data_IF_935000146618
#
_entry.id   IF_935000146618
#
_cell.length_a   1.000
_cell.length_b   1.000
_cell.length_c   1.000
_cell.angle_alpha   90.00
_cell.angle_beta   90.00
_cell.angle_gamma   90.00
#
_symmetry.space_group_name_H-M   'P 1'
#
loop_
_entity.id
_entity.type
_entity.pdbx_description
1 polymer ?
#
# COMPACT_ATOMS: atom_id res chain seq x y z
N UNK A 1 -63.22 -1.36 24.65
CA UNK A 1 -62.00 -2.27 23.49
C UNK A 1 -62.18 -1.37 22.14
N UNK A 2 -62.40 -0.55 22.00
CA UNK A 2 -61.73 0.94 21.23
C UNK A 2 -60.51 1.30 20.96
N UNK A 3 -60.16 1.73 22.68
CA UNK A 3 -58.68 2.19 22.59
C UNK A 3 -57.72 1.35 22.36
N UNK A 4 -57.45 0.11 23.44
CA UNK A 4 -56.66 -0.79 22.90
C UNK A 4 -56.19 -0.98 21.32
N UNK A 5 -57.14 -0.85 20.55
CA UNK A 5 -56.75 -1.23 19.06
C UNK A 5 -56.37 0.28 18.03
N UNK A 6 -56.62 1.63 18.59
CA UNK A 6 -55.76 2.30 18.27
C UNK A 6 -54.23 2.38 19.02
N UNK A 7 -53.80 2.04 20.08
CA UNK A 7 -52.82 1.88 20.75
C UNK A 7 -51.95 1.05 20.24
N UNK A 8 -52.40 -0.07 20.07
CA UNK A 8 -51.70 -1.50 19.29
C UNK A 8 -51.02 -0.90 17.64
N UNK A 9 -52.30 -0.25 17.06
CA UNK A 9 -51.83 0.50 15.54
C UNK A 9 -50.77 1.28 15.80
N UNK A 10 -50.82 2.20 16.47
CA UNK A 10 -49.56 3.10 16.58
C UNK A 10 -48.09 2.43 17.13
N UNK A 11 -48.52 1.67 17.95
CA UNK A 11 -47.37 0.91 18.18
C UNK A 11 -46.58 -0.23 16.89
N UNK A 12 -47.41 -0.57 16.42
CA UNK A 12 -46.95 -1.42 15.05
C UNK A 12 -46.68 -0.34 14.11
N UNK A 13 -47.45 0.95 13.85
CA UNK A 13 -46.50 1.85 12.98
C UNK A 13 -45.34 2.13 13.20
N UNK A 14 -44.96 2.58 14.58
CA UNK A 14 -43.95 2.78 15.08
C UNK A 14 -42.62 1.69 14.92
N UNK A 15 -43.03 0.72 15.00
CA UNK A 15 -42.00 -0.54 14.92
C UNK A 15 -41.56 -1.00 13.50
N UNK A 16 -42.83 -0.45 12.53
CA UNK A 16 -42.38 -0.65 11.44
C UNK A 16 -41.25 0.87 10.53
N UNK A 17 -42.02 1.79 11.19
CA UNK A 17 -41.14 3.29 10.89
C UNK A 17 -39.62 2.89 11.29
N UNK A 18 -39.02 2.45 12.48
CA UNK A 18 -38.11 1.67 13.24
C UNK A 18 -37.29 0.97 12.72
N UNK A 19 -38.02 -0.06 11.95
CA UNK A 19 -37.65 -1.37 11.10
C UNK A 19 -37.28 -0.85 9.86
N UNK A 20 -37.91 0.12 8.94
CA UNK A 20 -37.59 0.66 7.78
C UNK A 20 -36.48 1.83 7.96
N UNK A 21 -35.98 2.38 8.86
CA UNK A 21 -35.24 3.21 9.46
C UNK A 21 -33.80 2.53 9.25
N UNK A 22 -34.14 1.47 10.45
CA UNK A 22 -33.17 0.52 10.47
C UNK A 22 -32.45 0.02 9.12
N UNK A 23 -33.12 -0.78 8.72
CA UNK A 23 -33.44 -1.27 7.23
C UNK A 23 -32.42 -0.30 6.59
N UNK A 24 -32.79 0.83 6.32
CA UNK A 24 -32.54 1.78 5.71
C UNK A 24 -30.79 2.02 5.89
N UNK A 25 -30.64 2.28 7.08
CA UNK A 25 -29.54 2.56 7.74
C UNK A 25 -28.28 1.21 7.71
N UNK A 26 -28.74 0.20 7.60
CA UNK A 26 -28.15 -1.06 7.82
C UNK A 26 -27.38 -1.34 5.98
N UNK A 27 -28.19 -0.58 5.30
CA UNK A 27 -28.08 -0.97 3.40
C UNK A 27 -26.81 0.34 3.21
N UNK A 28 -26.70 1.48 4.05
CA UNK A 28 -25.80 2.47 3.94
C UNK A 28 -24.33 2.13 4.20
N UNK A 29 -24.59 0.77 5.46
CA UNK A 29 -22.97 0.65 5.58
C UNK A 29 -22.68 -0.40 5.23
N UNK A 30 -23.49 -1.38 4.31
CA UNK A 30 -22.58 -2.13 3.32
C UNK A 30 -22.25 -1.23 1.77
N UNK A 31 -22.83 0.11 1.70
CA UNK A 31 -21.94 1.13 0.94
C UNK A 31 -20.91 1.70 1.31
N UNK A 32 -20.11 1.55 1.31
CA UNK A 32 -19.20 2.56 1.79
C UNK A 32 -18.97 4.14 1.15
N UNK A 33 -19.25 4.01 0.01
CA UNK A 33 -19.10 5.46 -0.53
C UNK A 33 -20.14 6.26 -0.25
N UNK A 34 -21.49 5.73 -0.15
CA UNK A 34 -23.01 5.86 0.58
C UNK A 34 -22.78 6.37 1.35
N UNK A 35 -22.06 5.73 2.48
CA UNK A 35 -21.83 5.53 3.89
C UNK A 35 -21.25 7.57 4.21
N UNK A 36 -20.11 7.62 3.44
CA UNK A 36 -18.93 8.55 3.89
C UNK A 36 -19.80 10.14 3.37
N UNK A 37 -20.57 9.44 1.93
CA UNK A 37 -21.18 10.97 1.33
C UNK A 37 -22.28 11.24 2.37
N UNK A 38 -23.09 10.80 2.72
CA UNK A 38 -24.07 10.89 4.06
C UNK A 38 -23.06 11.41 5.40
N UNK A 39 -22.46 11.07 5.72
CA UNK A 39 -21.40 11.65 6.89
C UNK A 39 -20.52 13.25 6.06
N UNK A 40 -20.72 13.37 4.86
CA UNK A 40 -20.08 14.47 4.40
C UNK A 40 -21.18 15.68 4.19
N UNK A 41 -22.86 15.30 3.91
CA UNK A 41 -23.71 16.04 3.74
C UNK A 41 -24.42 16.55 5.45
N UNK A 42 -23.95 15.91 6.68
CA UNK A 42 -24.38 16.15 7.60
C UNK A 42 -23.69 16.61 8.61
N UNK A 43 -21.53 16.48 8.25
CA UNK A 43 -20.79 17.75 8.59
C UNK A 43 -19.94 18.29 7.56
N UNK A 44 -20.29 19.14 6.59
CA UNK A 44 -19.93 19.43 5.84
C UNK A 44 -18.49 20.46 5.68
N UNK A 45 -18.64 21.08 6.85
CA UNK A 45 -17.26 21.53 7.73
C UNK A 45 -16.17 20.90 8.03
N UNK A 46 -16.09 19.51 7.96
CA UNK A 46 -15.33 18.71 8.79
C UNK A 46 -14.71 17.89 7.53
N UNK A 47 -13.13 18.11 8.19
CA UNK A 47 -12.38 16.93 7.13
C UNK A 47 -12.45 16.01 6.74
N UNK A 48 -12.15 15.10 8.26
CA UNK A 48 -12.17 13.76 8.53
C UNK A 48 -13.07 12.75 7.18
N UNK A 49 -14.53 13.38 7.52
CA UNK A 49 -15.84 12.59 5.99
C UNK A 49 -15.19 12.32 4.85
N UNK A 50 -14.57 13.91 4.22
CA UNK A 50 -13.72 13.96 2.98
C UNK A 50 -12.77 12.97 2.72
N UNK A 51 -11.61 12.95 4.01
CA UNK A 51 -10.86 11.79 3.76
C UNK A 51 -10.98 10.82 3.38
N UNK A 52 -12.37 10.05 4.14
CA UNK A 52 -12.39 8.88 4.95
C UNK A 52 -13.43 8.31 2.91
N UNK A 53 -13.96 9.05 2.57
CA UNK A 53 -14.40 9.17 1.74
C UNK A 53 -13.63 9.23 0.32
N UNK A 54 -12.26 10.10 0.21
CA UNK A 54 -11.59 10.16 -0.60
C UNK A 54 -10.94 8.38 -1.08
N UNK A 55 -10.31 7.82 0.48
CA UNK A 55 -10.09 6.42 0.63
C UNK A 55 -11.33 5.65 -0.04
N UNK A 56 -12.53 5.74 0.06
CA UNK A 56 -13.66 5.00 -0.27
C UNK A 56 -13.65 5.00 -1.74
N UNK A 57 -13.73 6.10 -2.12
CA UNK A 57 -13.15 6.63 -3.55
C UNK A 57 -12.07 5.68 -4.88
N UNK A 58 -10.76 5.98 -4.11
CA UNK A 58 -9.62 5.35 -4.36
C UNK A 58 -9.84 3.75 -4.16
N UNK A 59 -10.59 3.34 -3.47
CA UNK A 59 -10.46 1.40 -3.24
C UNK A 59 -11.47 0.89 -4.54
N UNK A 60 -12.50 1.95 -4.75
CA UNK A 60 -12.88 1.50 -5.99
C UNK A 60 -12.21 2.01 -7.85
N UNK A 61 -11.41 2.59 -7.30
CA UNK A 61 -10.75 2.59 -8.53
C UNK A 61 -11.11 4.28 -8.93
N UNK A 62 -11.95 5.36 -8.36
CA UNK A 62 -12.67 6.58 -8.81
C UNK A 62 -11.82 7.26 -8.42
N UNK A 63 -10.78 7.46 -9.14
CA UNK A 63 -9.37 8.47 -8.63
C UNK A 63 -9.42 9.94 -9.27
N UNK A 64 -10.89 10.60 -10.25
CA UNK A 64 -11.03 12.04 -9.81
C UNK A 64 -11.63 12.44 -8.76
N UNK A 65 -12.89 11.52 -8.28
CA UNK A 65 -13.28 11.69 -7.01
C UNK A 65 -12.50 11.66 -5.88
N UNK A 66 -11.69 10.43 -6.05
CA UNK A 66 -11.01 10.35 -4.43
C UNK A 66 -10.00 12.11 -4.61
N UNK A 67 -9.40 12.41 -5.42
CA UNK A 67 -8.75 14.03 -5.83
C UNK A 67 -9.50 14.51 -5.10
N UNK A 68 -10.76 15.42 -5.77
CA UNK A 68 -11.30 16.17 -5.24
C UNK A 68 -12.00 16.32 -3.68
N UNK A 69 -12.11 14.82 -3.43
CA UNK A 69 -12.26 15.04 -1.88
C UNK A 69 -11.30 15.26 -0.99
N UNK A 70 -9.89 14.65 -1.47
CA UNK A 70 -8.44 14.63 -0.50
C UNK A 70 -8.48 16.29 -0.86
N UNK A 71 -8.68 16.95 -1.96
CA UNK A 71 -8.42 18.61 -1.58
C UNK A 71 -9.39 19.29 -1.20
N UNK A 72 -10.83 18.78 -0.65
CA UNK A 72 -11.84 20.00 -0.18
C UNK A 72 -11.32 18.97 1.27
N UNK A 73 -10.98 18.05 1.90
CA UNK A 73 -10.22 17.96 3.06
C UNK A 73 -9.02 19.29 3.40
N UNK A 74 -8.22 19.41 2.61
CA UNK A 74 -6.94 19.84 2.61
C UNK A 74 -8.09 21.96 2.60
N UNK A 75 -9.13 22.06 2.23
CA UNK A 75 -9.31 23.15 1.94
C UNK A 75 -9.64 23.34 3.20
N UNK A 76 -10.66 22.39 4.30
CA UNK A 76 -10.93 22.87 5.28
C UNK A 76 -9.94 22.73 6.46
N UNK A 77 -9.36 21.67 6.37
CA UNK A 77 -7.53 21.29 7.11
C UNK A 77 -6.18 21.10 6.52
N UNK A 78 -5.90 22.44 5.77
CA UNK A 78 -4.44 22.57 5.80
C UNK A 78 -3.63 21.61 6.12
N UNK A 79 -3.65 21.40 7.41
CA UNK A 79 -2.45 20.65 8.43
C UNK A 79 -3.02 18.70 8.33
N UNK A 80 -4.09 18.44 7.66
CA UNK A 80 -4.01 17.23 7.64
C UNK A 80 -3.06 16.46 6.54
N UNK A 81 -1.95 15.92 7.18
CA UNK A 81 -0.91 14.87 6.70
C UNK A 81 -1.39 13.83 5.93
N UNK A 82 -2.67 13.38 6.53
CA UNK A 82 -3.40 12.14 6.01
C UNK A 82 -4.14 12.44 4.87
N UNK A 83 -4.79 13.76 4.17
CA UNK A 83 -5.30 13.97 3.03
C UNK A 83 -4.36 14.38 2.08
N UNK A 84 -3.13 14.74 2.18
CA UNK A 84 -1.82 14.76 1.40
C UNK A 84 -1.04 13.55 0.98
N UNK A 85 -1.00 12.86 1.80
CA UNK A 85 -0.61 11.18 1.96
C UNK A 85 -1.59 10.68 0.49
N UNK A 86 -2.94 10.63 1.17
CA UNK A 86 -3.60 10.03 0.17
C UNK A 86 -3.80 10.56 -1.48
N UNK A 87 -3.45 12.22 -1.57
CA UNK A 87 -3.20 12.68 -2.82
C UNK A 87 -2.03 12.33 -3.69
N UNK A 88 -0.90 11.91 -2.71
CA UNK A 88 0.18 11.06 -3.32
C UNK A 88 -0.06 9.94 -4.03
N UNK A 89 -0.57 8.72 -3.27
CA UNK A 89 -1.38 7.29 -3.59
C UNK A 89 -2.01 7.95 -4.69
N UNK A 90 -3.05 8.77 -4.73
CA UNK A 90 -4.39 9.22 -5.91
C UNK A 90 -3.25 9.72 -7.63
N UNK A 91 -2.36 10.38 -7.33
CA UNK A 91 -1.39 10.54 -8.21
C UNK A 91 -0.48 10.02 -8.98
N UNK A 92 0.06 8.86 -7.93
CA UNK A 92 1.03 7.52 -7.98
C UNK A 92 -0.03 6.99 -9.46
N UNK A 93 -1.62 6.75 -8.74
CA UNK A 93 -2.40 5.59 -10.04
C UNK A 93 -2.14 6.28 -11.24
N UNK A 94 -2.13 7.49 -11.28
CA UNK A 94 -2.65 8.45 -12.57
C UNK A 94 -1.28 8.55 -12.99
N UNK A 95 -0.13 7.89 -12.75
CA UNK A 95 1.03 8.11 -13.23
C UNK A 95 1.84 9.55 -13.13
N UNK A 96 1.29 10.27 -12.13
CA UNK A 96 1.67 11.85 -12.15
C UNK A 96 2.91 12.19 -11.08
N UNK A 97 4.02 10.95 -11.55
CA UNK A 97 4.59 10.66 -10.13
C UNK A 97 5.43 11.79 -9.58
N UNK A 98 6.09 12.97 -10.53
CA UNK A 98 6.31 14.27 -9.44
C UNK A 98 5.32 14.63 -8.86
N UNK A 99 4.04 14.91 -8.86
CA UNK A 99 2.95 15.16 -7.83
C UNK A 99 3.25 14.57 -6.60
N UNK A 100 3.15 12.71 -7.11
CA UNK A 100 2.91 11.95 -5.88
C UNK A 100 3.95 12.39 -4.80
N UNK A 101 5.42 12.24 -5.24
CA UNK A 101 6.64 12.58 -4.35
C UNK A 101 6.39 14.12 -3.88
N UNK A 102 5.71 15.03 -4.59
CA UNK A 102 5.03 16.78 -3.89
C UNK A 102 3.99 16.63 -2.75
N UNK A 103 3.23 15.70 -3.19
CA UNK A 103 2.03 15.16 -2.50
C UNK A 103 2.26 14.50 -0.51
N UNK A 104 3.69 13.55 -0.63
CA UNK A 104 4.11 12.87 0.25
C UNK A 104 4.85 13.57 1.16
N UNK A 105 5.90 14.49 0.32
CA UNK A 105 6.61 15.52 1.12
C UNK A 105 5.77 16.67 2.05
N UNK A 106 4.71 17.19 1.43
CA UNK A 106 3.42 18.12 2.65
C UNK A 106 3.09 17.16 3.51
N UNK A 107 2.89 15.97 3.28
CA UNK A 107 2.12 14.96 4.08
C UNK A 107 3.71 15.49 5.47
N UNK A 108 4.59 14.97 4.89
CA UNK A 108 5.50 15.02 6.63
C UNK A 108 6.29 16.40 6.48
N UNK A 109 6.19 17.29 5.73
CA UNK A 109 6.16 18.42 5.77
C UNK A 109 5.11 19.65 7.33
N UNK A 110 3.48 18.65 6.99
CA UNK A 110 2.20 19.52 8.40
C UNK A 110 2.09 18.34 9.29
N UNK A 111 2.69 17.22 9.26
CA UNK A 111 2.63 15.90 10.07
C UNK A 111 3.74 14.87 10.20
N UNK A 112 5.00 15.52 10.59
CA UNK A 112 6.52 14.46 10.49
C UNK A 112 6.67 13.20 11.60
N UNK A 113 4.90 13.07 12.06
CA UNK A 113 4.93 11.79 12.62
C UNK A 113 4.36 10.40 11.44
N UNK A 114 4.08 11.00 10.47
CA UNK A 114 3.17 9.93 9.47
C UNK A 114 4.75 9.26 9.31
N UNK A 115 4.69 7.76 9.26
CA UNK A 115 5.56 6.36 8.79
C UNK A 115 5.59 6.18 7.42
N UNK A 116 3.88 6.12 7.28
CA UNK A 116 3.49 5.67 5.64
C UNK A 116 4.39 6.68 4.23
N UNK A 117 4.23 7.63 4.52
CA UNK A 117 4.85 8.82 3.53
C UNK A 117 6.26 7.97 3.18
N UNK A 118 6.77 7.66 4.16
CA UNK A 118 8.40 6.80 3.80
C UNK A 118 8.82 6.05 3.12
N UNK A 119 7.86 4.96 3.41
CA UNK A 119 7.64 3.84 2.47
C UNK A 119 7.13 4.45 0.95
N UNK A 120 6.17 5.34 0.55
CA UNK A 120 5.50 5.11 -0.75
C UNK A 120 6.87 6.50 -1.01
N UNK A 121 7.34 7.22 -0.78
CA UNK A 121 8.40 7.87 -0.98
C UNK A 121 9.57 7.09 -1.75
N UNK A 122 9.90 5.65 -1.07
CA UNK A 122 11.08 5.25 -0.91
C UNK A 122 10.49 3.94 -2.83
N UNK A 123 9.47 4.07 -2.76
CA UNK A 123 8.82 3.49 -4.20
C UNK A 123 8.82 4.58 -5.26
N UNK A 124 8.33 5.34 -5.09
CA UNK A 124 8.31 7.09 -5.70
C UNK A 124 9.87 7.05 -6.30
N UNK A 125 10.39 7.30 -5.80
CA UNK A 125 11.90 8.00 -5.75
C UNK A 125 12.51 6.86 -6.46
N UNK A 126 11.95 5.36 -6.11
CA UNK A 126 12.41 4.33 -6.88
C UNK A 126 12.27 4.54 -8.26
N UNK A 127 10.64 4.52 -9.00
CA UNK A 127 10.11 4.46 -10.62
C UNK A 127 10.89 5.43 -10.71
N UNK A 128 11.33 7.25 -10.25
CA UNK A 128 11.91 8.41 -10.65
C UNK A 128 13.21 7.96 -10.64
N UNK A 129 13.81 6.80 -10.64
CA UNK A 129 15.34 6.89 -10.96
C UNK A 129 15.76 7.52 -10.07
N UNK A 130 15.56 7.81 -9.00
CA UNK A 130 16.59 8.84 -7.70
C UNK A 130 16.29 7.97 -6.48
N UNK A 131 17.54 7.05 -7.35
CA UNK A 131 18.59 6.09 -6.01
C UNK A 131 18.38 6.19 -4.89
N UNK A 132 19.26 7.26 -4.19
CA UNK A 132 19.97 8.02 -3.35
C UNK A 132 18.48 8.38 -2.59
N UNK A 133 17.57 8.90 -3.37
CA UNK A 133 16.33 9.46 -2.58
C UNK A 133 15.67 8.45 -1.96
N UNK A 134 15.44 7.31 -2.62
CA UNK A 134 14.51 6.19 -2.45
C UNK A 134 15.22 5.21 -1.05
N UNK A 135 16.34 5.11 -1.39
CA UNK A 135 17.48 4.50 -0.29
C UNK A 135 17.13 5.38 1.05
N UNK A 136 17.35 6.62 1.30
CA UNK A 136 17.24 6.90 2.67
C UNK A 136 15.76 7.15 2.82
N UNK A 137 14.70 7.25 2.23
CA UNK A 137 13.32 6.76 2.32
C UNK A 137 12.75 5.59 3.08
N UNK A 138 13.63 4.75 2.29
CA UNK A 138 13.40 3.47 3.03
C UNK A 138 14.20 2.89 4.14
N UNK A 139 15.28 3.03 4.06
CA UNK A 139 15.89 3.54 5.35
C UNK A 139 15.46 4.30 6.54
N UNK A 140 14.56 5.22 6.18
CA UNK A 140 14.27 6.37 7.10
C UNK A 140 12.70 5.36 7.92
N UNK A 141 12.33 4.56 6.97
CA UNK A 141 10.99 4.00 7.34
C UNK A 141 11.19 2.50 8.22
N UNK A 142 12.13 1.60 8.45
CA UNK A 142 12.87 0.69 8.70
C UNK A 142 13.52 1.19 9.94
N UNK A 143 14.30 2.28 10.02
CA UNK A 143 14.54 3.11 11.55
C UNK A 143 13.59 2.77 12.49
N UNK A 144 12.30 3.27 11.96
CA UNK A 144 10.72 3.18 13.05
C UNK A 144 9.86 1.45 13.03
N UNK A 145 10.37 0.73 11.80
CA UNK A 145 9.40 -0.62 11.43
C UNK A 145 11.07 -1.36 11.20
N UNK A 146 11.96 -2.12 11.84
CA UNK A 146 13.17 -2.59 11.95
C UNK A 146 12.94 -4.40 11.11
N UNK A 147 11.52 -4.81 11.35
CA UNK A 147 11.65 -6.18 11.15
C UNK A 147 9.95 -6.17 10.05
N UNK A 148 9.48 -4.80 9.13
CA UNK A 148 8.91 -4.74 8.18
C UNK A 148 8.63 -5.82 6.91
N UNK A 149 7.87 -6.96 6.83
CA UNK A 149 8.43 -7.86 5.88
C UNK A 149 8.55 -7.03 4.20
N UNK A 150 8.92 -7.35 3.38
CA UNK A 150 9.07 -6.35 2.04
C UNK A 150 10.37 -5.69 1.78
N UNK A 151 10.38 -4.71 3.06
CA UNK A 151 11.10 -3.18 2.83
C UNK A 151 12.61 -3.82 2.53
N UNK A 152 12.79 -4.84 3.44
CA UNK A 152 14.60 -4.69 3.15
C UNK A 152 14.65 -5.70 1.85
N UNK A 153 13.66 -6.62 1.47
CA UNK A 153 13.88 -6.38 -0.30
C UNK A 153 13.55 -5.24 -1.03
N UNK A 154 12.58 -4.42 -0.57
CA UNK A 154 12.55 -3.28 -1.68
C UNK A 154 13.97 -2.34 -1.58
N UNK A 155 14.44 -2.45 -0.51
CA UNK A 155 15.85 -1.13 -0.36
C UNK A 155 17.09 -2.24 -0.94
N UNK A 156 17.02 -3.43 -0.71
CA UNK A 156 17.88 -4.34 -1.88
C UNK A 156 17.78 -4.29 -3.25
N UNK A 157 16.67 -4.23 -3.87
CA UNK A 157 16.77 -3.56 -5.01
C UNK A 157 17.08 -2.44 -5.37
N UNK A 158 17.11 -1.42 -4.65
CA UNK A 158 17.24 -0.10 -4.52
C UNK A 158 19.62 0.17 -4.57
N UNK A 159 19.65 -1.05 -3.95
CA UNK A 159 20.98 -1.21 -3.15
C UNK A 159 21.57 -2.15 -4.71
N UNK A 160 21.07 -2.91 -5.48
CA UNK A 160 21.43 -3.70 -6.40
C UNK A 160 21.17 -2.39 -8.21
N UNK A 161 20.49 -1.79 -7.80
CA UNK A 161 20.19 -0.64 -9.38
C UNK A 161 21.18 0.32 -9.00
N UNK A 162 21.89 0.59 -8.01
CA UNK A 162 23.19 1.62 -7.39
C UNK A 162 24.44 0.72 -7.70
N UNK A 163 24.29 -0.82 -7.88
CA UNK A 163 25.47 -2.01 -7.93
C UNK A 163 26.50 -1.62 -6.60
N UNK A 164 25.51 -1.36 -5.71
CA UNK A 164 26.04 -1.54 -4.26
C UNK A 164 25.40 -3.23 -3.98
N UNK A 165 26.07 -4.25 -4.33
CA UNK A 165 26.05 -5.52 -4.24
C UNK A 165 26.00 -6.26 -3.17
N UNK A 166 26.75 -5.41 -2.20
CA UNK A 166 27.45 -6.16 -1.04
C UNK A 166 26.22 -6.04 0.07
N UNK A 167 25.53 -4.73 -0.44
CA UNK A 167 24.58 -4.03 0.49
C UNK A 167 23.25 -4.32 0.63
N UNK A 168 22.58 -5.00 -1.13
CA UNK A 168 21.79 -5.56 -1.10
C UNK A 168 21.59 -7.01 -0.81
N UNK A 169 22.80 -7.58 -1.28
CA UNK A 169 22.75 -9.13 -0.11
C UNK A 169 22.49 -9.27 1.06
N UNK A 170 22.89 -8.50 1.68
CA UNK A 170 22.81 -8.12 3.43
C UNK A 170 21.08 -7.64 3.75
N UNK A 171 20.80 -7.07 3.03
CA UNK A 171 19.03 -6.80 3.35
C UNK A 171 18.05 -7.72 2.60
N UNK A 172 18.98 -8.26 1.38
CA UNK A 172 18.01 -10.10 1.33
C UNK A 172 18.13 -10.97 2.28
N UNK A 173 19.13 -10.94 2.86
CA UNK A 173 19.60 -11.85 3.68
C UNK A 173 18.44 -11.60 5.39
N UNK A 174 18.55 -10.47 5.70
CA UNK A 174 17.85 -9.83 6.62
C UNK A 174 16.25 -9.95 6.10
N UNK A 175 16.09 -9.81 4.49
CA UNK A 175 14.45 -10.05 4.70
C UNK A 175 14.07 -11.51 4.75
N UNK A 176 14.83 -12.71 4.80
CA UNK A 176 14.99 -13.97 4.36
C UNK A 176 14.61 -14.34 5.62
N UNK A 177 15.84 -13.38 6.61
CA UNK A 177 15.41 -14.25 8.31
C UNK A 177 14.41 -13.78 8.69
N UNK A 178 13.60 -12.51 8.92
CA UNK A 178 12.34 -12.52 9.40
C UNK A 178 11.16 -12.65 8.51
N UNK A 179 11.35 -12.98 6.72
CA UNK A 179 10.31 -14.02 6.23
C UNK A 179 11.32 -14.78 5.54
N UNK A 180 11.27 -16.34 6.05
CA UNK A 180 11.96 -17.29 5.53
C UNK A 180 10.91 -17.83 3.92
N UNK A 181 10.15 -17.61 3.92
CA UNK A 181 8.94 -17.97 2.97
C UNK A 181 9.17 -16.83 1.92
N UNK A 182 9.84 -16.26 1.64
CA UNK A 182 9.70 -14.79 0.71
C UNK A 182 10.90 -14.95 -0.71
N UNK A 183 9.84 -15.53 -1.44
CA UNK A 183 9.98 -16.20 -2.81
C UNK A 183 11.19 -15.48 -3.66
N UNK A 184 10.25 -14.23 -3.53
CA UNK A 184 11.03 -13.01 -4.47
C UNK A 184 12.15 -12.69 -4.04
N UNK A 185 12.36 -12.52 -2.45
CA UNK A 185 13.78 -12.77 -1.78
C UNK A 185 14.59 -13.47 -2.17
N UNK A 186 14.73 -14.44 -2.16
CA UNK A 186 15.43 -16.40 -2.90
C UNK A 186 15.83 -15.74 -4.21
N UNK A 187 14.69 -15.02 -5.15
CA UNK A 187 15.25 -15.19 -6.29
C UNK A 187 16.41 -14.38 -6.83
N UNK A 188 15.60 -13.18 -5.84
CA UNK A 188 16.83 -11.85 -6.34
C UNK A 188 18.48 -11.88 -5.60
N UNK A 189 18.41 -12.95 -4.58
CA UNK A 189 19.71 -13.11 -3.87
C UNK A 189 20.25 -14.37 -4.53
N UNK A 190 19.67 -15.40 -4.94
CA UNK A 190 19.90 -16.14 -6.16
C UNK A 190 20.65 -15.42 -7.43
N UNK A 191 20.43 -14.29 -8.23
CA UNK A 191 20.46 -13.94 -9.00
C UNK A 191 21.98 -13.01 -9.10
N UNK A 192 21.82 -12.40 -7.79
CA UNK A 192 22.83 -11.17 -7.65
C UNK A 192 24.33 -12.00 -6.93
N UNK A 193 23.94 -13.60 -6.54
CA UNK A 193 25.16 -14.67 -6.11
C UNK A 193 25.68 -15.23 -7.68
N UNK A 194 24.54 -15.22 -8.81
CA UNK A 194 25.40 -15.72 -10.06
C UNK A 194 26.02 -14.79 -11.03
N UNK A 195 25.25 -13.30 -10.46
CA UNK A 195 25.46 -12.50 -11.61
C UNK A 195 27.05 -11.63 -11.18
N UNK A 196 26.98 -11.45 -9.87
CA UNK A 196 28.18 -10.37 -9.44
C UNK A 196 29.02 -10.92 -8.78
N UNK A 197 28.40 -12.32 -7.88
CA UNK A 197 30.32 -12.83 -7.04
C UNK A 197 30.15 -14.15 -7.85
N UNK A 198 29.71 -14.26 -8.89
CA UNK A 198 30.03 -15.98 -9.57
C UNK A 198 29.73 -16.96 -8.27
N UNK A 199 29.54 -16.76 -7.60
CA UNK A 199 28.93 -17.92 -7.01
C UNK A 199 27.51 -18.70 -7.14
N UNK A 200 28.59 -20.20 -7.60
CA UNK A 200 27.33 -21.35 -8.06
C UNK A 200 26.23 -21.90 -7.39
N UNK A 201 27.03 -21.86 -6.14
CA UNK A 201 26.59 -23.48 -5.19
C UNK A 201 25.35 -22.20 -4.57
N UNK A 202 25.92 -20.73 -4.12
CA UNK A 202 24.45 -19.86 -3.32
C UNK A 202 23.43 -19.46 -4.13
N UNK A 203 23.74 -19.04 -5.71
CA UNK A 203 22.93 -19.64 -6.72
C UNK A 203 22.12 -20.22 -6.90
N UNK A 204 22.51 -21.57 -6.84
CA UNK A 204 21.51 -22.58 -6.98
C UNK A 204 20.70 -22.61 -6.24
N UNK A 205 21.02 -22.86 -4.25
CA UNK A 205 19.93 -22.90 -3.80
C UNK A 205 18.96 -21.81 -3.33
N UNK A 206 19.56 -20.44 -3.53
CA UNK A 206 18.40 -19.53 -3.60
C UNK A 206 17.32 -19.30 -4.47
N UNK A 207 17.71 -19.86 -5.91
CA UNK A 207 17.09 -20.03 -6.95
C UNK A 207 15.66 -20.94 -6.97
N UNK A 208 16.83 -22.15 -6.37
CA UNK A 208 15.53 -23.28 -6.19
C UNK A 208 14.58 -22.95 -5.04
N UNK A 209 15.03 -22.55 -3.98
CA UNK A 209 14.33 -22.59 -3.01
C UNK A 209 13.02 -21.40 -3.03
N UNK A 210 13.14 -20.27 -4.12
CA UNK A 210 12.18 -19.12 -4.36
C UNK A 210 11.41 -20.14 -5.76
N UNK A 211 12.06 -20.93 -6.69
CA UNK A 211 10.80 -21.64 -7.35
C UNK A 211 9.92 -22.40 -6.98
N UNK A 212 10.74 -23.01 -5.33
CA UNK A 212 9.69 -24.14 -4.51
C UNK A 212 9.02 -23.42 -3.61
N UNK A 213 8.89 -22.22 -3.56
CA UNK A 213 7.74 -20.92 -2.24
C UNK A 213 7.16 -20.58 -3.09
N UNK A 214 7.38 -20.41 -4.89
CA UNK A 214 6.60 -19.68 -5.31
C UNK A 214 6.24 -20.50 -6.89
N UNK A 215 5.73 -21.21 -7.02
CA UNK A 215 5.55 -22.49 -8.38
C UNK A 215 5.21 -21.41 -9.46
N UNK A 216 4.13 -20.34 -9.18
CA UNK A 216 3.39 -19.44 -10.01
C UNK A 216 4.58 -18.31 -10.12
N UNK A 217 5.73 -18.22 -9.99
CA UNK A 217 6.44 -17.18 -10.13
C UNK A 217 6.33 -15.98 -11.39
N UNK A 218 5.85 -15.38 -12.31
CA UNK A 218 5.69 -14.84 -13.58
C UNK A 218 6.92 -14.94 -13.91
N UNK A 219 8.34 -14.66 -13.65
CA UNK A 219 9.71 -15.37 -14.68
C UNK A 219 9.82 -16.53 -14.56
N UNK A 220 8.92 -17.59 -13.57
CA UNK A 220 9.66 -18.41 -13.61
C UNK A 220 10.39 -19.68 -14.72
N UNK A 221 10.02 -19.14 -15.89
CA UNK A 221 10.64 -19.82 -17.06
C UNK A 221 12.46 -19.56 -17.22
N UNK A 222 12.35 -18.17 -16.86
CA UNK A 222 13.71 -17.65 -17.11
C UNK A 222 14.28 -18.31 -16.27
N UNK A 223 14.12 -18.05 -14.82
CA UNK A 223 14.59 -19.12 -13.76
C UNK A 223 15.11 -20.57 -13.67
N UNK A 224 13.71 -20.82 -13.85
CA UNK A 224 14.54 -22.37 -14.64
C UNK A 224 15.56 -22.78 -15.63
N UNK A 225 15.61 -21.88 -16.85
CA UNK A 225 16.54 -21.89 -17.46
C UNK A 225 18.03 -21.72 -17.17
N UNK A 226 17.74 -20.38 -16.14
CA UNK A 226 18.96 -20.59 -14.99
C UNK A 226 19.44 -21.16 -14.02
N UNK A 227 18.96 -21.94 -13.73
CA UNK A 227 19.13 -23.16 -12.80
C UNK A 227 19.53 -24.43 -13.67
N UNK A 228 18.93 -24.77 -14.45
CA UNK A 228 19.33 -25.72 -15.40
C UNK A 228 20.88 -25.52 -16.23
N UNK A 229 21.22 -24.31 -17.20
CA UNK A 229 22.12 -23.77 -16.63
C UNK A 229 23.63 -24.19 -15.66
N UNK A 230 22.88 -23.53 -14.47
CA UNK A 230 23.56 -23.89 -13.64
C UNK A 230 24.21 -24.96 -12.95
N UNK A 231 23.27 -25.49 -13.27
CA UNK A 231 23.10 -27.55 -13.39
C UNK A 231 23.88 -27.98 -14.12
N UNK A 232 24.35 -27.59 -15.02
CA UNK A 232 24.90 -27.95 -16.61
C UNK A 232 24.58 -29.26 -17.34
N UNK A 233 22.48 -28.87 -16.89
CA UNK A 233 21.74 -29.94 -17.91
C UNK A 233 21.00 -28.75 -19.13
N UNK A 234 21.00 -29.66 -20.15
CA UNK A 234 20.60 -28.97 -21.72
C UNK A 234 19.41 -28.56 -21.77
#
# INVERSE_FOLDING_TARGET
MRVHSVETVIFVAVILLLSIGTYSRNRLWNDEIGLWIDCVKKSPGKARPYINLAVAYFNAGAYDQSLESNQKAIQIDPKSGQAYYNLGLVYQKRGELTKAIAMEKMALAVDPTLDLPYYSLGGFYFENGQYEESEKAYQTYLKIYPYFPEVHNLLAIVYASQKKFDQAVTELEWEIRINPNHALAHINLGQIYWHEFRNRQKALYHLKTGLMLDPFFPRRGEIRRLVRQLEGLP
#
